data_IF_998883810056
#
_entry.id   IF_998883810056
#
_cell.length_a   1.000
_cell.length_b   1.000
_cell.length_c   1.000
_cell.angle_alpha   90.00
_cell.angle_beta   90.00
_cell.angle_gamma   90.00
#
_symmetry.space_group_name_H-M   'P 1'
#
loop_
_entity.id
_entity.type
_entity.pdbx_description
1 polymer ?
#
# COMPACT_ATOMS: atom_id res chain seq x y z
N UNK A 1 4.01 -28.16 6.00
CA UNK A 1 2.63 -27.05 5.49
C UNK A 1 3.61 -25.96 5.26
N UNK A 2 4.93 -25.81 5.21
CA UNK A 2 5.93 -24.88 5.09
C UNK A 2 7.07 -24.76 3.79
N UNK A 3 7.35 -25.52 3.40
CA UNK A 3 8.00 -26.02 2.29
C UNK A 3 7.52 -24.97 1.23
N UNK A 4 6.50 -24.61 0.75
CA UNK A 4 5.83 -24.05 -0.55
C UNK A 4 5.90 -22.60 -0.16
N UNK A 5 5.83 -22.30 1.59
CA UNK A 5 5.42 -21.18 1.87
C UNK A 5 6.75 -20.54 1.75
N UNK A 6 7.83 -21.15 2.40
CA UNK A 6 8.96 -20.77 2.59
C UNK A 6 9.59 -20.44 0.94
N UNK A 7 9.71 -21.64 -0.01
CA UNK A 7 9.66 -20.60 -1.11
C UNK A 7 9.26 -19.75 -1.56
N UNK A 8 7.80 -19.47 -1.79
CA UNK A 8 7.20 -18.70 -1.72
C UNK A 8 8.08 -17.23 -1.25
N UNK A 9 7.88 -17.06 -0.42
CA UNK A 9 8.85 -15.77 0.52
C UNK A 9 10.03 -15.74 -0.16
N UNK A 10 11.00 -16.83 -0.53
CA UNK A 10 12.37 -16.58 -0.59
C UNK A 10 12.07 -16.01 -2.38
N UNK A 11 11.28 -16.29 -2.94
CA UNK A 11 11.01 -15.73 -4.42
C UNK A 11 10.66 -14.16 -4.70
N UNK A 12 9.87 -14.03 -3.61
CA UNK A 12 9.78 -12.87 -3.56
C UNK A 12 10.48 -11.72 -2.88
N UNK A 13 11.27 -12.24 -1.77
CA UNK A 13 12.69 -11.90 -1.53
C UNK A 13 13.43 -11.55 -2.44
N UNK A 14 13.82 -12.20 -3.48
CA UNK A 14 14.71 -12.95 -4.40
C UNK A 14 14.39 -11.56 -5.45
N UNK A 15 13.04 -11.64 -5.84
CA UNK A 15 12.50 -10.50 -6.52
C UNK A 15 12.78 -9.19 -6.67
N UNK A 16 12.32 -8.64 -5.22
CA UNK A 16 12.64 -7.46 -4.71
C UNK A 16 13.67 -7.59 -4.50
N UNK A 17 15.05 -8.01 -4.32
CA UNK A 17 16.45 -7.83 -4.04
C UNK A 17 16.94 -7.42 -5.71
N UNK A 18 16.03 -7.97 -6.45
CA UNK A 18 16.56 -8.10 -8.55
C UNK A 18 15.65 -6.49 -8.22
N UNK A 19 14.94 -5.90 -7.97
CA UNK A 19 14.28 -5.05 -8.87
C UNK A 19 14.70 -4.08 -8.02
N UNK A 20 15.59 -3.45 -6.56
CA UNK A 20 16.01 -3.15 -5.83
C UNK A 20 17.66 -2.30 -6.46
N UNK A 21 18.18 -3.72 -7.32
CA UNK A 21 19.63 -3.58 -7.38
C UNK A 21 19.04 -2.85 -9.20
N UNK A 22 18.31 -3.31 -9.90
CA UNK A 22 17.75 -2.73 -10.96
C UNK A 22 17.70 -1.00 -10.84
N UNK A 23 16.82 -0.71 -9.99
CA UNK A 23 16.49 0.71 -9.83
C UNK A 23 17.74 1.53 -9.21
N UNK A 24 18.91 0.60 -8.65
CA UNK A 24 20.65 1.31 -8.21
C UNK A 24 20.82 1.12 -9.16
N UNK A 25 20.58 1.03 -10.32
CA UNK A 25 21.74 0.47 -11.67
C UNK A 25 21.27 1.74 -12.94
N UNK A 26 20.11 2.07 -12.65
CA UNK A 26 19.16 2.88 -14.04
C UNK A 26 19.99 3.98 -13.77
N UNK A 27 19.69 4.84 -14.90
CA UNK A 27 20.31 6.23 -14.93
C UNK A 27 19.23 7.24 -14.94
N UNK A 28 18.22 6.44 -15.55
CA UNK A 28 16.38 7.70 -15.78
C UNK A 28 15.97 7.27 -14.46
N UNK A 29 15.70 8.52 -13.89
CA UNK A 29 15.14 9.11 -12.78
C UNK A 29 13.24 7.89 -12.74
N UNK A 30 12.85 8.12 -13.87
CA UNK A 30 11.44 8.03 -13.80
C UNK A 30 11.66 6.51 -14.00
N UNK A 31 12.46 5.79 -14.48
CA UNK A 31 12.71 4.10 -14.29
C UNK A 31 13.03 3.95 -12.99
N UNK A 32 13.33 4.52 -12.52
CA UNK A 32 13.87 4.47 -10.67
C UNK A 32 12.66 4.18 -10.34
N UNK A 33 11.93 5.37 -10.08
CA UNK A 33 10.83 5.27 -9.49
C UNK A 33 9.52 4.09 -9.70
N UNK A 34 9.34 3.63 -11.27
CA UNK A 34 8.72 3.43 -11.35
C UNK A 34 9.35 1.57 -10.30
N UNK A 35 10.69 0.87 -11.02
CA UNK A 35 11.20 -0.26 -10.01
C UNK A 35 11.17 0.03 -8.45
N UNK A 36 11.15 1.00 -8.00
CA UNK A 36 11.03 1.21 -6.49
C UNK A 36 9.55 0.95 -6.13
N UNK A 37 8.50 1.60 -7.03
CA UNK A 37 7.05 1.36 -6.74
C UNK A 37 6.90 -0.38 -6.94
N UNK A 38 7.52 -0.97 -7.74
CA UNK A 38 7.01 -2.76 -7.79
C UNK A 38 8.04 -3.49 -6.83
N UNK A 39 8.74 -2.92 -6.37
CA UNK A 39 9.39 -3.40 -5.02
C UNK A 39 8.89 -3.20 -4.08
N UNK A 40 8.35 -1.46 -3.80
CA UNK A 40 6.96 -2.15 -2.88
C UNK A 40 5.82 -2.91 -2.52
N UNK A 41 5.55 -2.97 -3.92
CA UNK A 41 4.11 -4.06 -4.33
C UNK A 41 4.55 -5.37 -3.92
N UNK A 42 5.40 -5.88 -4.42
CA UNK A 42 6.50 -7.13 -3.99
C UNK A 42 6.65 -7.16 -2.63
N UNK A 43 6.95 -6.29 -1.68
CA UNK A 43 7.05 -6.21 -0.14
C UNK A 43 6.24 -6.30 0.71
N UNK A 44 4.60 -5.65 -0.41
CA UNK A 44 3.63 -5.61 0.54
C UNK A 44 2.59 -6.92 0.08
N UNK A 45 3.02 -7.65 -1.35
CA UNK A 45 2.52 -9.44 -1.29
C UNK A 45 3.27 -10.21 -0.55
N UNK A 46 4.67 -10.12 -0.01
CA UNK A 46 5.18 -11.07 0.89
C UNK A 46 4.94 -10.65 2.29
N UNK A 47 4.48 -9.53 2.75
CA UNK A 47 4.05 -9.05 4.12
C UNK A 47 2.66 -10.21 4.43
N UNK A 48 1.85 -10.44 3.37
CA UNK A 48 0.56 -10.68 3.37
C UNK A 48 0.59 -12.26 3.49
N UNK A 49 1.60 -12.18 2.56
CA UNK A 49 2.26 -14.09 2.45
C UNK A 49 2.90 -14.67 3.97
N UNK A 50 3.25 -13.70 4.53
CA UNK A 50 3.80 -14.13 5.59
C UNK A 50 3.33 -14.08 7.01
N UNK A 51 2.09 -13.12 7.26
CA UNK A 51 1.00 -13.79 7.79
C UNK A 51 0.11 -15.10 7.22
N UNK A 52 -0.26 -15.51 6.14
CA UNK A 52 -0.51 -16.47 6.10
C UNK A 52 0.01 -18.10 6.30
N UNK A 53 1.41 -17.72 6.06
CA UNK A 53 2.02 -18.78 6.51
C UNK A 53 1.93 -19.33 8.03
N UNK A 54 1.52 -18.73 8.72
CA UNK A 54 1.43 -19.22 10.44
C UNK A 54 -0.18 -19.38 10.44
N UNK A 55 -1.15 -19.23 9.58
CA UNK A 55 -2.11 -20.35 9.81
C UNK A 55 -2.92 -21.09 8.88
N UNK A 56 -3.18 -22.46 8.97
CA UNK A 56 -3.58 -23.46 8.05
C UNK A 56 -5.14 -22.71 7.37
N UNK A 57 -5.81 -22.09 7.70
CA UNK A 57 -7.28 -22.03 7.11
C UNK A 57 -7.05 -20.58 5.96
N UNK A 58 -5.76 -20.18 5.81
CA UNK A 58 -5.86 -18.78 4.73
C UNK A 58 -6.32 -17.89 5.49
N UNK A 59 -5.75 -17.79 7.05
CA UNK A 59 -6.73 -16.32 7.81
C UNK A 59 -6.00 -15.77 8.14
N UNK A 60 -6.06 -14.18 7.62
CA UNK A 60 -4.88 -13.14 8.33
C UNK A 60 -5.54 -12.46 9.14
N UNK A 61 -4.86 -12.00 10.28
CA UNK A 61 -5.08 -10.96 11.17
C UNK A 61 -4.02 -9.77 10.57
N UNK A 62 -5.20 -9.31 10.18
CA UNK A 62 -4.67 -8.10 9.21
C UNK A 62 -4.20 -6.42 10.05
N UNK A 63 -4.43 -6.84 11.62
CA UNK A 63 -3.97 -5.76 12.30
C UNK A 63 -2.23 -5.62 12.62
N UNK A 64 -2.05 -6.77 12.22
CA UNK A 64 -0.88 -7.29 12.08
C UNK A 64 0.16 -7.21 10.51
N UNK A 65 -0.95 -7.11 9.62
CA UNK A 65 -0.29 -6.70 8.20
C UNK A 65 -0.02 -5.15 8.26
N UNK A 66 -1.47 -4.62 8.48
CA UNK A 66 -1.30 -3.02 8.40
C UNK A 66 -0.42 -2.37 9.20
N UNK A 67 0.01 -2.85 10.57
CA UNK A 67 1.33 -2.40 11.47
C UNK A 67 2.94 -2.44 10.58
N UNK A 68 2.80 -3.39 9.86
CA UNK A 68 4.41 -3.64 9.02
C UNK A 68 3.93 -1.98 7.44
N UNK A 69 2.69 -2.51 7.19
CA UNK A 69 2.72 -1.02 6.34
C UNK A 69 2.79 -0.03 6.31
N UNK A 70 2.31 0.44 7.68
CA UNK A 70 2.45 1.66 8.08
C UNK A 70 3.67 1.97 8.61
N UNK A 71 4.68 1.17 8.63
CA UNK A 71 5.81 1.11 9.04
C UNK A 71 7.29 1.69 7.72
N UNK A 72 6.39 0.41 6.85
CA UNK A 72 6.66 1.22 5.35
C UNK A 72 7.04 2.43 5.40
N UNK A 73 5.59 2.60 5.15
CA UNK A 73 5.30 4.29 4.87
C UNK A 73 5.69 5.10 5.79
N UNK A 74 6.49 5.26 6.52
CA UNK A 74 7.05 6.00 7.76
C UNK A 74 8.50 6.18 6.98
N UNK A 75 9.03 4.89 6.47
CA UNK A 75 9.96 5.15 5.91
C UNK A 75 10.33 5.59 4.41
N UNK A 76 9.08 5.41 3.73
CA UNK A 76 8.95 6.23 2.70
C UNK A 76 8.75 7.81 2.82
N UNK A 77 8.19 8.53 3.44
CA UNK A 77 7.76 9.34 3.88
C UNK A 77 9.50 10.27 4.74
N UNK A 78 9.99 9.42 5.41
CA UNK A 78 11.46 9.84 5.66
C UNK A 78 12.13 10.23 4.76
N UNK A 79 12.05 9.08 3.19
CA UNK A 79 13.20 9.09 2.28
C UNK A 79 12.59 10.43 1.12
N UNK A 80 11.64 11.22 1.41
CA UNK A 80 10.99 12.44 0.79
C UNK A 80 11.68 13.64 1.65
N UNK A 81 12.38 13.53 3.19
CA UNK A 81 12.66 14.62 4.13
C UNK A 81 11.22 15.19 4.38
N UNK A 82 10.02 14.22 4.52
CA UNK A 82 8.89 14.29 5.32
C UNK A 82 8.42 13.61 6.68
N UNK A 83 8.11 14.52 7.47
CA UNK A 83 7.70 13.92 8.81
C UNK A 83 6.29 13.91 9.16
N UNK A 84 5.90 12.91 8.51
CA UNK A 84 4.01 11.81 8.03
C UNK A 84 3.98 11.66 9.67
N UNK A 85 3.01 11.65 10.31
CA UNK A 85 2.64 10.99 11.33
C UNK A 85 1.39 10.77 10.84
N UNK A 86 1.61 8.99 11.59
CA UNK A 86 0.57 7.99 11.05
C UNK A 86 -0.76 7.47 11.97
N UNK A 87 -1.70 7.85 11.90
CA UNK A 87 -2.77 7.43 13.05
C UNK A 87 -3.41 6.69 12.47
N UNK A 88 -3.87 5.33 13.17
CA UNK A 88 -4.26 4.13 12.99
C UNK A 88 -5.64 4.12 14.33
N UNK A 89 -7.02 4.10 13.62
CA UNK A 89 -8.06 3.71 14.38
C UNK A 89 -8.88 2.54 13.96
N UNK A 90 -9.21 1.90 15.54
CA UNK A 90 -10.25 0.95 14.96
C UNK A 90 -9.59 -0.57 14.55
N UNK A 91 -10.06 -1.42 14.46
CA UNK A 91 -9.87 -2.68 13.87
C UNK A 91 -10.33 -3.30 13.08
N UNK A 92 -9.34 -4.10 12.24
CA UNK A 92 -9.39 -4.75 10.56
C UNK A 92 -10.03 -6.09 10.93
N UNK A 93 -9.14 -6.79 11.64
CA UNK A 93 -9.42 -8.04 12.79
C UNK A 93 -8.99 -9.33 11.24
N UNK A 94 -9.60 -10.16 11.90
CA UNK A 94 -9.83 -11.62 11.11
C UNK A 94 -10.19 -11.61 9.33
N UNK A 95 -9.45 -12.03 8.23
CA UNK A 95 -9.65 -11.91 6.96
C UNK A 95 -8.84 -12.79 6.25
N UNK A 96 -10.03 -13.30 4.99
CA UNK A 96 -9.02 -14.23 4.14
C UNK A 96 -8.37 -13.21 3.24
N UNK A 97 -7.09 -14.68 2.67
CA UNK A 97 -5.54 -14.44 2.23
C UNK A 97 -6.27 -13.09 0.94
N UNK A 98 -7.33 -14.05 0.43
CA UNK A 98 -7.64 -13.22 -1.00
C UNK A 98 -8.28 -12.17 -0.81
N UNK A 99 -8.49 -11.28 0.25
CA UNK A 99 -9.17 -10.14 0.61
C UNK A 99 -7.89 -9.45 0.83
N UNK A 100 -7.05 -9.65 2.12
CA UNK A 100 -6.07 -8.93 2.80
C UNK A 100 -5.25 -8.38 1.69
N UNK A 101 -4.74 -9.66 0.67
CA UNK A 101 -3.63 -9.18 -0.55
C UNK A 101 -3.99 -7.87 -1.37
N UNK A 102 -5.48 -7.33 -2.13
CA UNK A 102 -5.61 -6.78 -2.53
C UNK A 102 -5.93 -5.42 -1.48
N UNK A 103 -6.12 -5.91 -0.37
CA UNK A 103 -6.90 -4.22 0.41
C UNK A 103 -5.33 -3.64 1.16
N UNK A 104 -4.16 -4.40 0.78
CA UNK A 104 -2.51 -4.01 1.29
C UNK A 104 -2.34 -3.47 0.09
N UNK A 105 -2.59 -3.84 -1.17
CA UNK A 105 -2.26 -3.15 -2.22
C UNK A 105 -2.70 -1.67 -2.04
N UNK A 106 -4.19 -1.66 -2.26
CA UNK A 106 -5.01 -0.53 -1.80
C UNK A 106 -4.55 0.47 -1.13
N UNK A 107 -3.76 0.05 0.09
CA UNK A 107 -3.97 1.20 1.47
C UNK A 107 -2.39 1.03 0.74
N UNK A 108 -1.32 0.59 0.19
CA UNK A 108 -0.34 0.95 0.04
C UNK A 108 -0.50 2.28 -1.39
N UNK A 109 -1.10 1.65 -2.39
CA UNK A 109 -1.70 2.80 -2.94
C UNK A 109 -1.88 4.43 -2.36
N UNK A 110 -2.82 4.11 -1.86
CA UNK A 110 -3.25 5.30 -1.07
C UNK A 110 -2.56 6.02 -0.43
N UNK A 111 -1.67 5.42 0.63
CA UNK A 111 -0.63 6.13 1.45
C UNK A 111 0.65 6.73 0.62
N UNK A 112 0.93 6.00 -0.45
CA UNK A 112 2.19 6.24 -1.31
C UNK A 112 1.35 7.91 -2.18
N UNK A 113 0.32 7.80 -2.49
CA UNK A 113 -0.36 9.07 -2.97
C UNK A 113 0.07 10.50 -1.76
N UNK A 114 -0.48 10.11 -0.59
CA UNK A 114 -0.60 10.95 0.52
C UNK A 114 1.03 11.73 0.65
N UNK A 115 1.24 10.53 0.44
CA UNK A 115 3.05 10.92 0.65
C UNK A 115 3.65 11.61 -0.36
N UNK A 116 3.62 11.25 -1.63
CA UNK A 116 4.05 11.60 -2.98
C UNK A 116 3.33 13.14 -3.69
N UNK A 117 2.09 13.40 -3.28
CA UNK A 117 1.02 13.88 -3.87
C UNK A 117 0.40 14.85 -2.72
N UNK A 118 0.09 14.32 -1.56
CA UNK A 118 -0.60 15.23 -0.52
C UNK A 118 0.14 16.22 0.11
N UNK A 119 1.50 15.65 -0.14
CA UNK A 119 2.34 16.39 1.16
C UNK A 119 3.48 16.99 0.19
N UNK A 120 3.47 17.09 -0.96
CA UNK A 120 4.35 17.69 -2.19
C UNK A 120 5.10 18.98 -1.25
N UNK A 121 5.96 19.53 -0.95
CA UNK A 121 6.45 20.35 -0.66
C UNK A 121 6.07 20.59 0.72
N UNK A 122 4.86 19.78 1.31
CA UNK A 122 5.32 20.10 2.83
C UNK A 122 6.29 19.34 3.49
N UNK A 123 6.79 19.59 4.56
CA UNK A 123 7.90 19.39 5.73
C UNK A 123 6.84 17.94 6.66
N UNK A 124 5.52 18.44 6.75
CA UNK A 124 4.62 18.06 7.75
C UNK A 124 3.54 17.89 7.35
N UNK A 125 3.20 16.60 8.32
CA UNK A 125 1.23 16.08 7.81
C UNK A 125 0.73 14.66 8.30
N UNK A 126 -0.43 14.55 8.26
CA UNK A 126 -1.05 13.61 9.07
C UNK A 126 -1.75 12.93 7.94
N UNK A 127 -1.48 11.72 8.32
CA UNK A 127 -2.45 10.57 7.46
C UNK A 127 -3.11 9.76 9.07
N UNK A 128 -4.78 9.84 8.44
CA UNK A 128 -5.65 8.88 9.25
C UNK A 128 -5.72 7.79 9.08
N UNK A 129 -5.70 6.83 8.58
CA UNK A 129 -6.39 5.39 8.65
C UNK A 129 -7.39 4.60 9.80
N UNK A 130 -8.75 4.50 9.44
CA UNK A 130 -9.95 4.31 10.38
C UNK A 130 -10.44 3.00 9.65
N UNK A 131 -10.39 1.72 10.50
CA UNK A 131 -11.22 0.81 10.08
C UNK A 131 -12.19 0.18 11.15
N UNK A 132 -13.38 -0.20 10.51
CA UNK A 132 -14.48 -0.13 11.21
C UNK A 132 -15.42 -1.28 10.35
N UNK A 133 -16.09 -2.40 11.40
CA UNK A 133 -16.98 -3.82 10.83
C UNK A 133 -18.19 -3.23 11.00
N UNK A 134 -19.21 -3.50 10.72
CA UNK A 134 -20.44 -3.72 10.87
C UNK A 134 -21.18 -4.81 9.72
N UNK A 135 -21.40 -5.83 10.56
CA UNK A 135 -22.17 -6.90 9.95
C UNK A 135 -20.62 -7.56 9.59
N UNK A 136 -20.45 -8.06 8.17
CA UNK A 136 -19.94 -8.88 6.90
C UNK A 136 -19.06 -7.35 6.61
N UNK A 137 -19.79 -6.59 6.71
CA UNK A 137 -18.52 -5.49 6.05
C UNK A 137 -18.17 -4.48 6.86
N UNK A 138 -16.52 -4.59 5.89
CA UNK A 138 -15.69 -3.79 6.51
C UNK A 138 -15.56 -2.06 5.57
N UNK A 139 -15.55 -1.72 6.30
CA UNK A 139 -15.24 -0.23 5.81
C UNK A 139 -14.20 0.50 6.60
N UNK A 140 -13.24 0.88 5.46
CA UNK A 140 -12.25 1.24 5.57
C UNK A 140 -11.86 2.92 4.96
N UNK A 141 -11.13 4.02 6.02
CA UNK A 141 -10.73 4.97 5.40
C UNK A 141 -9.50 5.50 5.29
N UNK A 142 -9.27 5.89 4.31
CA UNK A 142 -7.59 6.98 4.67
C UNK A 142 -7.76 8.53 4.36
N UNK A 143 -7.42 9.14 5.64
CA UNK A 143 -7.84 10.57 5.17
C UNK A 143 -5.97 10.98 5.63
N UNK A 144 -6.20 12.13 4.77
CA UNK A 144 -4.23 13.05 4.64
C UNK A 144 -5.03 15.00 4.86
N UNK A 145 -4.26 14.99 5.81
CA UNK A 145 -4.22 16.92 5.74
C UNK A 145 -3.56 17.86 4.75
N UNK A 146 -3.36 16.82 3.57
CA UNK A 146 -2.60 17.28 2.65
C UNK A 146 -3.18 18.73 2.00
N UNK A 147 -2.61 18.81 0.97
CA UNK A 147 -3.02 19.96 -0.28
C UNK A 147 -4.44 19.45 -0.92
N UNK A 148 -5.09 18.11 -1.07
CA UNK A 148 -5.98 17.61 -1.58
C UNK A 148 -5.76 17.27 -3.00
N UNK A 149 -6.84 16.34 -3.50
CA UNK A 149 -6.57 16.50 -5.14
C UNK A 149 -7.29 17.75 -6.06
N UNK A 150 -6.50 18.23 -6.73
CA UNK A 150 -6.55 19.18 -7.60
C UNK A 150 -7.89 19.51 -8.36
N UNK A 151 -8.92 20.21 -8.33
CA UNK A 151 -10.14 20.37 -8.75
C UNK A 151 -9.93 19.97 -10.36
N UNK A 152 -10.01 18.74 -11.15
CA UNK A 152 -9.97 18.73 -12.17
C UNK A 152 -11.52 18.54 -12.27
N UNK A 153 -12.55 19.73 -11.93
CA UNK A 153 -13.78 19.94 -12.53
C UNK A 153 -13.97 19.84 -13.62
N UNK A 154 -13.79 19.04 -14.40
CA UNK A 154 -14.98 18.45 -15.98
C UNK A 154 -15.62 17.31 -15.53
N UNK A 155 -16.47 16.98 -15.77
CA UNK A 155 -18.26 16.42 -16.64
C UNK A 155 -18.01 15.01 -15.48
N UNK A 156 -18.41 15.00 -14.37
CA UNK A 156 -18.94 14.15 -13.62
C UNK A 156 -18.60 13.07 -13.24
N UNK A 157 -17.34 12.39 -13.58
CA UNK A 157 -16.68 11.20 -13.17
C UNK A 157 -15.36 12.27 -13.33
N UNK A 158 -15.07 11.77 -11.81
CA UNK A 158 -13.70 12.36 -11.41
C UNK A 158 -12.28 12.00 -12.34
N UNK A 159 -12.12 12.52 -13.12
CA UNK A 159 -10.75 12.27 -14.24
C UNK A 159 -9.81 12.29 -12.56
N UNK A 160 -9.48 11.68 -12.23
CA UNK A 160 -8.69 11.37 -11.17
C UNK A 160 -6.93 12.35 -12.36
N UNK A 161 -6.62 13.02 -11.72
CA UNK A 161 -5.17 13.39 -12.14
C UNK A 161 -4.35 12.05 -12.06
N UNK A 162 -4.23 11.16 -13.16
CA UNK A 162 -3.30 10.03 -12.56
C UNK A 162 -4.03 8.99 -13.54
N UNK A 163 -2.99 8.96 -14.97
CA UNK A 163 -2.80 7.67 -15.37
C UNK A 163 -1.97 7.12 -14.72
N UNK A 164 -2.03 6.81 -13.60
CA UNK A 164 -0.27 6.09 -12.59
C UNK A 164 -1.20 4.39 -12.21
N UNK A 165 -0.43 3.33 -12.28
CA UNK A 165 -0.55 1.62 -11.90
C UNK A 165 -1.51 2.09 -10.81
N UNK A 166 -0.82 2.91 -9.50
CA UNK A 166 -1.94 2.97 -8.31
C UNK A 166 -3.26 3.24 -8.62
N UNK A 167 -3.63 4.23 -9.18
CA UNK A 167 -4.94 4.66 -9.29
C UNK A 167 -5.68 3.10 -9.77
N UNK A 168 -5.65 2.83 -11.37
CA UNK A 168 -5.50 1.88 -12.18
C UNK A 168 -5.93 0.12 -10.82
N UNK A 169 -4.59 -0.19 -9.32
CA UNK A 169 -5.17 -0.82 -8.77
C UNK A 169 -5.85 -1.07 -7.82
N UNK A 170 -6.28 0.64 -7.30
CA UNK A 170 -7.28 0.87 -6.64
C UNK A 170 -8.35 0.83 -7.84
N UNK A 171 -8.74 1.20 -8.77
CA UNK A 171 -10.42 0.64 -9.62
C UNK A 171 -10.42 -0.90 -9.76
N UNK A 172 -9.59 -1.58 -9.76
CA UNK A 172 -9.62 -2.45 -10.18
C UNK A 172 -10.01 -3.54 -8.82
N UNK A 173 -9.40 -3.28 -8.00
CA UNK A 173 -9.59 -3.75 -6.48
C UNK A 173 -11.41 -3.34 -5.71
N UNK A 174 -11.38 -2.03 -5.90
CA UNK A 174 -12.86 -1.45 -5.38
C UNK A 174 -13.70 -1.78 -6.14
N UNK A 175 -13.65 -1.74 -7.42
CA UNK A 175 -15.19 -1.59 -8.29
C UNK A 175 -15.24 -3.05 -8.81
N UNK A 176 -14.67 -3.80 -8.81
CA UNK A 176 -15.27 -5.47 -8.93
C UNK A 176 -16.29 -5.91 -7.86
N UNK A 177 -17.21 -5.82 -8.43
CA UNK A 177 -18.24 -7.28 -8.06
C UNK A 177 -18.21 -7.75 -8.86
#
# INVERSE_FOLDING_TARGET
MSEIHHRVENNLQAVSALLRLQARKTKSSEVKKELEEAQRRVQTIAMVHEGLSQTADEIVDFDKVISNLLKMSVDLATMCDQHIHIDYVGKFGMMPAQDATPLSLVLTELITNCVEHGFEGRKEGHITISAGRSGNSLNVVVEDDGSGLANEEHDGLARSSGSGLGTQIINTFVTND
#
